data_IF_575648707085
#
_entry.id   IF_575648707085
#
_cell.length_a   1.000
_cell.length_b   1.000
_cell.length_c   1.000
_cell.angle_alpha   90.00
_cell.angle_beta   90.00
_cell.angle_gamma   90.00
#
_symmetry.space_group_name_H-M   'P 1'
#
loop_
_entity.id
_entity.type
_entity.pdbx_description
1 polymer ?
#
# COMPACT_ATOMS: atom_id res chain seq x y z
N UNK A 1 17.58 -7.92 17.38
CA UNK A 1 16.69 -9.17 17.51
C UNK A 1 15.14 -8.73 16.96
N UNK A 2 15.54 -8.98 15.73
CA UNK A 2 14.27 -8.53 15.21
C UNK A 2 12.82 -9.04 15.24
N UNK A 3 12.40 -8.89 15.80
CA UNK A 3 10.82 -9.66 15.93
C UNK A 3 10.11 -9.63 14.84
N UNK A 4 9.94 -11.25 14.60
CA UNK A 4 9.17 -11.75 12.87
C UNK A 4 8.26 -11.57 13.40
N UNK A 5 7.67 -9.79 13.16
CA UNK A 5 5.84 -9.50 14.09
C UNK A 5 4.95 -10.36 12.86
N UNK A 6 4.69 -11.41 13.45
CA UNK A 6 3.54 -12.57 12.69
C UNK A 6 1.91 -11.97 12.53
N UNK A 7 2.00 -11.48 11.46
CA UNK A 7 0.51 -10.51 10.94
C UNK A 7 0.18 -11.82 11.42
N UNK A 8 -1.89 -11.57 11.77
CA UNK A 8 -2.29 -12.75 11.74
C UNK A 8 -2.99 -12.70 10.22
N UNK A 9 -3.14 -13.89 10.12
CA UNK A 9 -3.76 -13.99 8.56
C UNK A 9 -4.80 -13.57 8.30
N UNK A 10 -5.77 -13.66 8.91
CA UNK A 10 -7.32 -13.04 8.94
C UNK A 10 -7.72 -11.67 9.41
N UNK A 11 -6.83 -10.77 9.46
CA UNK A 11 -6.84 -9.65 9.57
C UNK A 11 -6.31 -9.15 8.23
N UNK A 12 -7.55 -8.00 7.91
CA UNK A 12 -7.14 -7.32 6.68
C UNK A 12 -5.80 -6.22 6.77
N UNK A 13 -4.99 -6.23 6.29
CA UNK A 13 -4.00 -5.24 6.01
C UNK A 13 -4.54 -3.69 5.98
N UNK A 14 -3.91 -2.76 6.74
CA UNK A 14 -4.60 -1.61 6.50
C UNK A 14 -4.13 -1.03 4.65
N UNK A 15 -5.00 -0.36 3.87
CA UNK A 15 -4.76 0.15 2.57
C UNK A 15 -3.98 1.80 3.30
N UNK A 16 -2.63 1.57 2.50
CA UNK A 16 -1.69 2.82 2.67
C UNK A 16 -2.35 4.21 2.46
N UNK A 17 -3.78 4.27 1.85
CA UNK A 17 -4.53 5.26 1.64
C UNK A 17 -4.40 5.70 3.17
N UNK A 18 -5.70 5.04 3.82
CA UNK A 18 -5.89 5.06 4.85
C UNK A 18 -4.88 6.04 6.07
N UNK A 19 -3.41 5.13 6.17
CA UNK A 19 -2.34 5.67 6.60
C UNK A 19 -2.32 7.01 6.28
N UNK A 20 -1.79 7.18 5.23
CA UNK A 20 -2.24 9.01 4.70
C UNK A 20 -3.38 9.49 4.93
N UNK A 21 -4.43 9.38 5.13
CA UNK A 21 -5.64 9.96 5.01
C UNK A 21 -5.55 10.63 7.11
N UNK A 22 -5.26 9.46 7.72
CA UNK A 22 -5.74 9.42 8.96
C UNK A 22 -4.03 10.21 9.63
N UNK A 23 -3.00 10.02 10.04
CA UNK A 23 -2.32 10.01 10.22
C UNK A 23 -0.97 10.71 9.44
N UNK A 24 -0.56 10.52 8.48
CA UNK A 24 0.80 10.90 7.35
C UNK A 24 0.44 12.72 7.34
N UNK A 25 -1.23 13.05 6.53
CA UNK A 25 -1.24 14.10 5.71
C UNK A 25 -1.47 15.04 6.90
N UNK A 26 -2.26 14.79 8.03
CA UNK A 26 -2.56 15.49 9.34
C UNK A 26 -1.24 16.09 9.63
N UNK A 27 -0.42 15.36 9.63
CA UNK A 27 0.41 15.08 10.87
C UNK A 27 1.45 16.06 10.12
N UNK A 28 1.60 16.88 8.39
CA UNK A 28 2.10 17.55 8.06
C UNK A 28 1.83 19.36 8.54
N UNK A 29 0.27 19.38 8.74
CA UNK A 29 -0.48 20.75 8.68
C UNK A 29 -0.23 21.23 7.33
N UNK A 30 -0.20 20.48 6.09
CA UNK A 30 -0.57 21.17 4.63
C UNK A 30 -1.77 20.44 4.27
N UNK A 31 -2.38 21.42 3.18
CA UNK A 31 -3.56 21.03 2.69
C UNK A 31 -3.73 19.89 1.91
N UNK A 32 -4.97 19.01 1.50
CA UNK A 32 -4.56 17.99 0.40
C UNK A 32 -4.27 18.08 -1.08
N UNK A 33 -4.82 19.85 -1.08
CA UNK A 33 -4.52 19.97 -2.36
C UNK A 33 -2.61 20.53 -2.40
N UNK A 34 -2.34 21.09 -1.32
CA UNK A 34 -0.54 21.32 -1.49
C UNK A 34 0.07 20.11 -1.53
N UNK A 35 -0.73 18.97 -0.93
CA UNK A 35 0.18 17.50 -0.95
C UNK A 35 0.05 16.98 -2.49
N UNK A 36 -0.74 16.80 -2.94
CA UNK A 36 -0.99 16.39 -4.31
C UNK A 36 -0.52 17.39 -5.33
N UNK A 37 -0.08 18.51 -5.12
CA UNK A 37 0.84 19.61 -5.85
C UNK A 37 2.17 18.76 -6.07
N UNK A 38 2.80 18.80 -4.24
CA UNK A 38 3.89 18.68 -4.52
C UNK A 38 4.24 17.16 -4.47
N UNK A 39 3.17 16.05 -4.66
CA UNK A 39 3.28 14.92 -5.24
C UNK A 39 3.37 15.11 -6.69
N UNK A 40 3.33 15.91 -7.52
CA UNK A 40 2.88 16.20 -8.83
C UNK A 40 1.82 15.24 -9.51
N UNK A 41 0.71 14.69 -8.80
CA UNK A 41 -0.98 13.97 -8.98
C UNK A 41 -2.27 15.14 -9.29
N UNK A 42 -2.75 14.74 -9.48
CA UNK A 42 -4.22 15.52 -9.54
C UNK A 42 -4.56 15.05 -8.17
N UNK A 43 -5.38 16.80 -7.86
CA UNK A 43 -6.41 16.52 -6.71
C UNK A 43 -7.09 15.03 -6.31
N UNK A 44 -8.05 14.78 -7.63
CA UNK A 44 -8.74 13.55 -7.94
C UNK A 44 -8.27 12.38 -7.83
N UNK A 45 -6.80 12.19 -8.25
CA UNK A 45 -6.15 10.92 -7.85
C UNK A 45 -5.78 11.01 -6.30
N UNK A 46 -5.03 12.00 -5.85
CA UNK A 46 -4.89 11.68 -4.23
C UNK A 46 -6.29 11.58 -3.77
N UNK A 47 -7.40 12.25 -3.97
CA UNK A 47 -8.67 11.98 -2.86
C UNK A 47 -9.19 10.34 -3.13
N UNK A 48 -8.73 9.39 -4.46
CA UNK A 48 -9.04 8.47 -4.80
C UNK A 48 -8.45 7.42 -3.45
N UNK A 49 -7.24 7.54 -3.80
CA UNK A 49 -6.13 7.14 -2.92
C UNK A 49 -6.65 6.89 -1.25
N UNK A 50 -6.95 8.11 -1.03
CA UNK A 50 -6.86 8.38 0.50
C UNK A 50 -8.66 7.93 0.79
N UNK A 51 -9.50 7.67 -0.21
CA UNK A 51 -10.67 7.16 0.02
C UNK A 51 -10.61 5.52 -0.09
N UNK A 52 -9.10 5.14 -0.05
CA UNK A 52 -9.08 3.79 -0.55
C UNK A 52 -9.93 2.62 -1.76
N UNK A 53 -10.33 3.91 -3.14
CA UNK A 53 -10.92 3.24 -3.91
C UNK A 53 -9.60 3.07 -5.27
N UNK A 54 -8.47 4.01 -4.91
CA UNK A 54 -7.55 3.74 -6.09
C UNK A 54 -5.83 3.09 -4.95
N UNK A 55 -5.50 2.35 -5.68
CA UNK A 55 -4.11 1.67 -4.46
C UNK A 55 -3.13 3.12 -5.03
N UNK A 56 -2.23 2.97 -4.14
CA UNK A 56 -0.49 3.39 -4.33
C UNK A 56 -0.04 2.42 -5.24
N UNK A 57 0.03 2.83 -6.18
CA UNK A 57 0.70 2.45 -7.65
C UNK A 57 2.13 2.74 -6.79
N UNK A 58 3.38 1.56 -7.63
CA UNK A 58 4.57 1.91 -7.81
C UNK A 58 5.26 3.65 -7.78
N UNK A 59 4.43 4.02 -9.15
CA UNK A 59 4.66 5.40 -9.50
C UNK A 59 4.59 6.27 -8.14
N UNK A 60 3.77 5.84 -7.37
CA UNK A 60 3.00 7.06 -6.26
C UNK A 60 3.99 6.48 -5.31
N UNK A 61 4.52 5.61 -5.28
CA UNK A 61 4.93 5.33 -4.04
C UNK A 61 6.98 5.75 -4.14
N UNK A 62 6.73 5.84 -5.08
CA UNK A 62 8.57 6.56 -5.41
C UNK A 62 7.55 8.19 -4.92
N UNK A 63 6.79 8.50 -5.35
CA UNK A 63 6.05 10.30 -4.68
C UNK A 63 6.29 9.69 -4.01
N UNK A 64 5.67 9.61 -3.09
CA UNK A 64 4.89 9.40 -1.70
C UNK A 64 6.59 9.40 -0.69
N UNK A 65 7.72 8.23 -1.08
CA UNK A 65 9.12 8.15 -0.69
C UNK A 65 9.72 9.12 -0.77
N UNK A 66 9.79 9.93 -1.94
CA UNK A 66 10.45 11.24 -1.75
C UNK A 66 9.84 11.85 -1.29
N UNK A 67 8.51 12.57 -0.79
CA UNK A 67 7.58 13.24 -0.37
C UNK A 67 7.94 13.31 1.12
N UNK A 68 7.76 11.94 1.68
CA UNK A 68 7.67 11.95 3.27
C UNK A 68 9.15 11.14 3.86
N UNK A 69 10.15 10.18 2.85
CA UNK A 69 11.07 10.30 3.51
C UNK A 69 11.09 8.79 3.27
N UNK A 70 11.67 7.64 3.75
CA UNK A 70 11.88 5.90 4.32
C UNK A 70 11.45 5.46 3.05
N UNK A 71 11.46 6.38 2.09
CA UNK A 71 11.67 5.33 0.46
C UNK A 71 10.64 4.82 0.09
N UNK A 72 10.39 4.38 -1.16
CA UNK A 72 9.20 3.48 -1.96
C UNK A 72 8.94 2.48 -1.56
N UNK A 73 9.45 1.75 -0.69
CA UNK A 73 9.35 0.29 -0.38
C UNK A 73 8.37 0.44 0.75
N UNK A 74 7.85 1.07 1.25
CA UNK A 74 7.21 0.95 2.71
C UNK A 74 5.64 1.35 1.73
N UNK A 75 5.18 1.73 1.36
CA UNK A 75 4.18 2.10 0.31
C UNK A 75 3.57 1.00 -0.11
N UNK A 76 4.78 0.35 -0.80
CA UNK A 76 4.58 -0.57 -2.35
C UNK A 76 4.44 -1.92 -1.31
N UNK A 77 4.90 -2.08 -0.27
CA UNK A 77 4.88 -2.83 0.58
C UNK A 77 3.20 -3.27 1.38
N UNK A 78 3.15 -2.21 1.82
CA UNK A 78 1.70 -1.71 2.66
C UNK A 78 0.55 -2.33 1.06
N UNK A 79 0.82 -1.67 0.14
CA UNK A 79 -0.25 -1.63 -1.10
C UNK A 79 -0.20 -3.45 -1.33
N UNK A 80 0.49 -4.06 -1.56
CA UNK A 80 0.90 -5.33 -2.39
C UNK A 80 0.57 -6.45 -0.99
N UNK A 81 0.65 -5.83 0.62
CA UNK A 81 -0.18 -6.58 1.41
C UNK A 81 -1.44 -6.93 1.68
N UNK A 82 -2.04 -5.64 1.21
CA UNK A 82 -3.78 -5.46 1.06
C UNK A 82 -4.23 -6.15 0.39
N UNK A 83 -3.81 -5.67 -1.16
CA UNK A 83 -4.06 -6.23 -2.45
C UNK A 83 -4.05 -7.86 -2.32
N UNK A 84 -2.93 -8.29 -2.00
CA UNK A 84 -3.06 -10.06 -1.86
C UNK A 84 -4.21 -10.21 -0.66
N UNK A 85 -3.66 -9.78 0.33
CA UNK A 85 -5.26 -10.55 1.16
C UNK A 85 -6.42 -10.43 0.95
N UNK A 86 -6.68 -9.78 -0.10
CA UNK A 86 -8.08 -9.90 -0.71
C UNK A 86 -8.39 -10.70 -1.94
N UNK A 87 -7.26 -10.39 -2.83
CA UNK A 87 -7.13 -11.91 -3.98
C UNK A 87 -7.06 -12.96 -3.84
N UNK A 88 -6.32 -13.40 -1.95
CA UNK A 88 -6.61 -14.47 -1.52
C UNK A 88 -7.69 -14.94 -1.34
N UNK A 89 -8.84 -14.09 -1.11
CA UNK A 89 -9.75 -14.53 -0.77
C UNK A 89 -11.31 -14.50 -1.65
N UNK A 90 -10.98 -14.06 -3.04
CA UNK A 90 -11.45 -14.16 -4.16
C UNK A 90 -10.97 -15.09 -5.18
N UNK A 91 -10.22 -14.96 -5.15
CA UNK A 91 -9.54 -16.52 -6.60
C UNK A 91 -9.63 -17.79 -6.18
N UNK A 92 -10.19 -18.36 -7.03
CA UNK A 92 -10.22 -19.61 -6.91
C UNK A 92 -9.25 -20.46 -7.48
N UNK A 93 -8.38 -21.04 -5.91
CA UNK A 93 -7.11 -21.70 -6.26
C UNK A 93 -7.03 -23.14 -6.60
N UNK A 94 -8.36 -23.73 -6.29
CA UNK A 94 -8.64 -24.92 -6.10
C UNK A 94 -8.10 -26.05 -7.46
N UNK A 95 -7.94 -25.50 -8.33
CA UNK A 95 -7.65 -26.44 -9.63
C UNK A 95 -5.83 -26.09 -9.56
N UNK A 96 -5.44 -25.05 -9.08
CA UNK A 96 -4.03 -24.90 -9.24
C UNK A 96 -3.35 -26.20 -8.62
N UNK A 97 -2.11 -26.83 -9.21
CA UNK A 97 -1.16 -27.68 -8.52
C UNK A 97 -0.03 -27.53 -8.31
N UNK A 98 0.52 -27.71 -7.18
CA UNK A 98 1.86 -26.85 -6.35
C UNK A 98 2.58 -28.09 -6.91
N UNK A 99 3.87 -26.87 -8.39
CA UNK A 99 5.00 -28.28 -8.78
C UNK A 99 5.94 -28.25 -7.45
N UNK A 100 6.37 -29.33 -7.18
CA UNK A 100 7.90 -29.76 -6.72
C UNK A 100 9.31 -29.62 -7.44
N UNK A 101 10.12 -28.41 -7.29
CA UNK A 101 10.94 -28.32 -8.26
C UNK A 101 12.57 -29.33 -7.54
N UNK A 102 12.80 -30.87 -8.00
CA UNK A 102 13.80 -31.14 -7.60
C UNK A 102 14.89 -30.45 -7.24
N UNK A 103 15.19 -30.43 -5.71
CA UNK A 103 16.70 -30.01 -5.76
C UNK A 103 17.37 -31.02 -5.79
N UNK A 104 18.56 -30.10 -6.88
CA UNK A 104 19.83 -31.07 -7.52
C UNK A 104 21.16 -30.71 -6.54
#
# INVERSE_FOLDING_TARGET
MAHAAKRNPNRCPTHPGALLRDDVIPATGLSKVEIAERLGISRQHLYDILREVKPVSPAVAVRLGKLFGDGPGVWSRMQTAYDVWHAEREEDVSKITRLRVRAA
#
